data_IF_256043561435
#
_entry.id   IF_256043561435
#
_cell.length_a   1.000
_cell.length_b   1.000
_cell.length_c   1.000
_cell.angle_alpha   90.00
_cell.angle_beta   90.00
_cell.angle_gamma   90.00
#
_symmetry.space_group_name_H-M   'P 1'
#
loop_
_entity.id
_entity.type
_entity.pdbx_description
1 polymer ?
#
# COMPACT_ATOMS: atom_id res chain seq x y z
N UNK A 1 -21.74 -1.71 -5.55
CA UNK A 1 -21.00 -0.49 -4.60
C UNK A 1 -20.04 -0.71 -3.35
N UNK A 2 -19.52 -0.55 -3.09
CA UNK A 2 -18.93 -0.11 -1.47
C UNK A 2 -18.99 0.99 -1.10
N UNK A 3 -20.46 1.05 0.35
CA UNK A 3 -20.30 2.47 0.56
C UNK A 3 -18.91 2.70 1.12
N UNK A 4 -19.56 4.38 1.10
CA UNK A 4 -17.96 5.45 1.73
C UNK A 4 -17.59 4.68 2.97
N UNK A 5 -17.89 4.57 4.13
CA UNK A 5 -17.36 3.98 5.47
C UNK A 5 -16.80 2.79 5.18
N UNK A 6 -17.38 1.73 4.31
CA UNK A 6 -16.36 0.94 3.50
C UNK A 6 -15.09 0.73 2.79
N UNK A 7 -15.44 2.32 1.92
CA UNK A 7 -13.98 2.47 1.20
C UNK A 7 -13.37 3.20 2.33
N UNK A 8 -13.35 4.10 3.34
CA UNK A 8 -12.38 4.27 4.42
C UNK A 8 -11.99 3.61 5.08
N UNK A 9 -12.55 2.65 5.32
CA UNK A 9 -12.35 1.33 6.53
C UNK A 9 -11.54 0.71 5.40
N UNK A 10 -11.51 0.19 4.35
CA UNK A 10 -10.34 -0.06 3.40
C UNK A 10 -9.19 0.44 3.57
N UNK A 11 -9.58 1.75 2.90
CA UNK A 11 -8.28 2.62 2.73
C UNK A 11 -7.19 2.80 4.18
N UNK A 12 -7.92 3.11 5.31
CA UNK A 12 -7.27 3.26 6.54
C UNK A 12 -6.19 1.61 6.69
N UNK A 13 -7.03 0.53 6.47
CA UNK A 13 -6.22 -0.87 6.55
C UNK A 13 -5.12 -1.09 5.42
N UNK A 14 -5.61 -0.46 4.14
CA UNK A 14 -4.08 -0.53 3.19
C UNK A 14 -3.06 -0.08 3.66
N UNK A 15 -3.44 1.58 4.08
CA UNK A 15 -2.19 2.64 4.56
C UNK A 15 -1.65 1.55 5.82
N UNK A 16 -2.25 0.93 6.76
CA UNK A 16 -1.44 0.15 8.00
C UNK A 16 -0.77 -1.17 7.34
N UNK A 17 -0.97 -1.50 6.40
CA UNK A 17 -0.70 -2.55 5.65
C UNK A 17 0.57 -1.97 4.93
N UNK A 18 0.95 -0.74 4.32
CA UNK A 18 1.31 -0.24 3.54
C UNK A 18 2.67 0.51 4.36
N UNK A 19 2.56 0.71 5.52
CA UNK A 19 3.13 1.03 6.70
C UNK A 19 4.29 -0.02 6.90
N UNK A 20 3.45 -0.85 7.39
CA UNK A 20 4.37 -2.44 7.92
C UNK A 20 5.59 -2.82 6.66
N UNK A 21 4.81 -3.22 5.82
CA UNK A 21 5.56 -3.32 4.58
C UNK A 21 6.77 -2.62 3.82
N UNK A 22 6.76 -1.15 3.94
CA UNK A 22 7.56 -0.22 4.15
C UNK A 22 8.46 -0.20 5.20
N UNK A 23 8.26 -0.72 6.19
CA UNK A 23 9.52 -1.29 7.58
C UNK A 23 10.16 -2.43 7.03
N UNK A 24 9.59 -3.91 6.18
CA UNK A 24 10.14 -4.72 5.98
C UNK A 24 10.99 -4.49 5.31
N UNK A 25 10.42 -3.52 3.91
CA UNK A 25 11.38 -3.07 2.80
C UNK A 25 12.20 -2.75 3.12
N UNK A 26 12.20 -1.48 4.04
CA UNK A 26 13.62 -1.13 4.09
C UNK A 26 14.85 -1.63 5.16
N UNK A 27 14.30 -2.77 5.37
CA UNK A 27 15.02 -3.86 6.40
C UNK A 27 15.62 -4.74 5.33
N UNK A 28 15.20 -4.90 4.52
CA UNK A 28 15.45 -5.79 3.34
C UNK A 28 16.02 -5.31 2.29
N UNK A 29 16.26 -3.96 2.42
CA UNK A 29 16.95 -3.11 1.23
C UNK A 29 18.00 -2.49 1.96
N UNK A 30 18.64 -2.67 3.38
CA UNK A 30 19.55 -2.17 3.90
C UNK A 30 20.67 -3.30 4.19
N UNK A 31 21.86 -2.87 4.29
CA UNK A 31 23.12 -3.68 4.71
C UNK A 31 23.14 -5.41 3.74
N UNK A 32 23.72 -6.62 3.97
CA UNK A 32 24.10 -7.44 3.46
C UNK A 32 22.94 -8.27 2.82
N UNK A 33 21.97 -7.91 3.00
CA UNK A 33 20.22 -8.67 2.33
C UNK A 33 20.05 -7.63 1.44
N UNK A 34 20.49 -6.27 1.32
CA UNK A 34 20.42 -5.38 -0.19
C UNK A 34 19.79 -6.01 -1.74
N UNK A 35 20.81 -6.63 -1.92
CA UNK A 35 20.76 -7.57 -3.11
C UNK A 35 19.87 -9.04 -3.26
N UNK A 36 19.19 -9.23 -1.87
CA UNK A 36 18.30 -10.44 -2.16
C UNK A 36 17.50 -10.22 -2.69
N UNK A 37 16.54 -11.34 -3.31
CA UNK A 37 15.37 -11.77 -3.82
C UNK A 37 13.87 -10.63 -2.61
N UNK A 38 14.13 -10.96 -1.27
CA UNK A 38 13.49 -10.38 -0.77
C UNK A 38 13.35 -8.56 -0.22
N UNK A 39 14.60 -8.25 -1.29
CA UNK A 39 15.02 -7.09 -1.16
C UNK A 39 13.79 -6.80 -2.28
N UNK A 40 14.30 -7.23 -3.43
CA UNK A 40 13.24 -6.57 -4.25
C UNK A 40 11.32 -7.09 -4.57
N UNK A 41 11.29 -8.30 -3.83
CA UNK A 41 10.22 -8.59 -3.57
C UNK A 41 9.07 -7.84 -2.89
N UNK A 42 9.63 -7.32 -1.65
CA UNK A 42 9.00 -6.35 -0.74
C UNK A 42 8.91 -4.90 -1.21
N UNK A 43 9.65 -4.60 -2.74
CA UNK A 43 9.47 -3.69 -3.07
C UNK A 43 8.53 -3.34 -3.68
N UNK A 44 8.11 -3.73 -4.43
CA UNK A 44 7.12 -4.79 -5.76
C UNK A 44 6.07 -4.81 -4.72
N UNK A 45 5.97 -5.36 -3.23
CA UNK A 45 5.41 -5.25 -2.84
C UNK A 45 4.52 -3.78 -1.84
N UNK A 46 4.75 -2.98 -1.73
CA UNK A 46 5.08 -1.61 -1.33
C UNK A 46 4.66 -1.00 -2.64
N UNK A 47 4.81 -0.94 -3.92
CA UNK A 47 4.77 -0.21 -5.14
C UNK A 47 2.59 -1.00 -5.48
N UNK A 48 2.97 -2.00 -5.19
CA UNK A 48 1.27 -2.44 -5.47
C UNK A 48 0.10 -1.97 -3.90
N UNK A 49 0.67 -2.00 -2.86
CA UNK A 49 0.01 -1.08 -1.74
C UNK A 49 -0.43 0.03 -2.31
N UNK A 50 1.04 0.89 -2.68
CA UNK A 50 0.61 2.37 -3.12
C UNK A 50 -0.51 2.44 -3.86
N UNK A 51 0.07 2.14 -5.33
CA UNK A 51 -1.26 2.14 -6.18
C UNK A 51 -2.69 1.07 -6.52
N UNK A 52 -3.16 0.48 -5.24
CA UNK A 52 -3.85 -0.03 -4.93
C UNK A 52 -5.10 1.04 -3.59
N UNK A 53 -3.73 1.70 -3.18
CA UNK A 53 -4.50 2.92 -2.16
C UNK A 53 -4.81 4.35 -3.06
N UNK A 54 -3.89 4.48 -4.33
CA UNK A 54 -4.49 5.57 -4.85
C UNK A 54 -5.64 5.49 -5.22
N UNK A 55 -5.93 3.89 -6.44
CA UNK A 55 -7.20 3.67 -6.56
C UNK A 55 -8.36 3.87 -5.93
N UNK A 56 -7.87 3.85 -4.64
CA UNK A 56 -9.66 3.87 -3.74
C UNK A 56 -9.38 4.90 -3.60
N UNK A 57 -8.44 5.97 -3.48
CA UNK A 57 -8.61 7.45 -3.20
C UNK A 57 -9.28 8.00 -4.48
N UNK A 58 -9.06 7.74 -5.51
CA UNK A 58 -9.78 8.12 -6.86
C UNK A 58 -10.97 7.45 -6.73
N UNK A 59 -11.26 6.43 -6.08
CA UNK A 59 -12.84 5.96 -6.13
C UNK A 59 -13.63 6.98 -5.33
N UNK A 60 -13.26 7.45 -4.27
CA UNK A 60 -13.68 8.06 -3.29
C UNK A 60 -13.72 9.05 -3.58
N UNK A 61 -12.96 9.86 -4.02
CA UNK A 61 -13.36 11.14 -4.85
C UNK A 61 -14.29 11.33 -5.78
N UNK A 62 -14.23 10.26 -6.92
CA UNK A 62 -15.81 10.38 -7.65
C UNK A 62 -16.85 9.89 -6.84
N UNK A 63 -16.95 9.57 -5.97
CA UNK A 63 -18.03 9.34 -4.99
C UNK A 63 -18.67 11.08 -4.09
N UNK A 64 -17.64 11.54 -3.65
CA UNK A 64 -17.88 12.96 -2.99
C UNK A 64 -17.72 13.75 -4.10
N UNK A 65 -17.45 13.92 -5.34
CA UNK A 65 -17.85 14.64 -6.28
C UNK A 65 -19.21 14.76 -7.33
N UNK A 66 -19.41 12.92 -7.13
CA UNK A 66 -20.81 12.72 -8.41
C UNK A 66 -21.84 12.53 -7.52
#
# INVERSE_FOLDING_TARGET
MKNKIQLQETITNKEAQLSRARRESNTWSSGKYKTSSNAQVSKIFVQSLENEIDGLYKELSELENG
#
